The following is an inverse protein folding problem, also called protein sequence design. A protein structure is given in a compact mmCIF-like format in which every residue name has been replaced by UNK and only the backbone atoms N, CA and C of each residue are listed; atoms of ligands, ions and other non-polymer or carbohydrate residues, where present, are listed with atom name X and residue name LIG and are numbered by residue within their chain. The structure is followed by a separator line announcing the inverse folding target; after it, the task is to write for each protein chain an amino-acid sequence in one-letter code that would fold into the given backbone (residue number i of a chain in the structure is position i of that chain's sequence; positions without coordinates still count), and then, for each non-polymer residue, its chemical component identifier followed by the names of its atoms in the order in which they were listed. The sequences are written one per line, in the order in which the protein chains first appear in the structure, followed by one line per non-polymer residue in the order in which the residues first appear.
data_IF_583269519101
#
_entry.id   IF_583269519101
#
_cell.length_a   1.000
_cell.length_b   1.000
_cell.length_c   1.000
_cell.angle_alpha   90.00
_cell.angle_beta   90.00
_cell.angle_gamma   90.00
#
_symmetry.space_group_name_H-M   'P 1'
#
loop_
_entity.id
_entity.type
_entity.pdbx_description
1 polymer ?
#
# COMPACT_ATOMS: atom_id res chain seq x y z
N UNK A 1 17.42 -21.59 5.58
CA UNK A 1 17.60 -20.39 5.27
C UNK A 1 16.91 -19.81 4.33
N UNK A 2 15.90 -19.10 4.61
CA UNK A 2 15.14 -18.62 3.40
C UNK A 2 15.54 -17.11 2.93
N UNK A 3 16.04 -16.54 1.77
CA UNK A 3 16.46 -15.53 1.14
C UNK A 3 14.84 -14.77 1.19
N UNK A 4 14.92 -13.37 1.70
CA UNK A 4 14.33 -12.56 1.55
C UNK A 4 14.31 -11.34 0.36
N UNK A 5 13.99 -11.75 -0.94
CA UNK A 5 14.96 -10.68 -1.68
C UNK A 5 13.82 -9.39 -1.47
N UNK A 6 14.29 -8.46 -0.94
CA UNK A 6 14.41 -7.35 -0.42
C UNK A 6 13.61 -6.45 -2.24
N UNK A 7 12.41 -5.86 -1.74
CA UNK A 7 11.59 -4.90 -2.67
C UNK A 7 11.16 -3.68 -1.88
N UNK A 8 12.02 -3.38 -0.80
CA UNK A 8 12.10 -1.64 -0.72
C UNK A 8 10.85 -1.39 0.25
N UNK A 9 10.54 -2.15 1.22
CA UNK A 9 10.23 -1.92 2.58
C UNK A 9 10.74 -1.85 3.45
N UNK A 10 11.16 -0.58 4.54
CA UNK A 10 11.71 -0.46 5.08
C UNK A 10 11.21 -0.72 5.96
N UNK A 11 11.65 -2.62 7.00
CA UNK A 11 11.00 -3.48 7.97
C UNK A 11 11.75 -2.26 9.76
N UNK A 12 11.43 -1.41 9.74
CA UNK A 12 11.67 -1.01 10.83
C UNK A 12 10.95 -1.93 12.24
N UNK A 13 11.68 -2.40 12.83
CA UNK A 13 11.38 -2.80 14.07
C UNK A 13 11.36 -1.72 15.42
N UNK A 14 9.67 -1.58 15.73
CA UNK A 14 9.27 -1.12 16.69
C UNK A 14 8.09 -1.55 17.69
N UNK A 15 8.58 -2.25 18.60
CA UNK A 15 7.61 -2.41 19.70
C UNK A 15 6.11 -2.60 19.76
N UNK A 16 5.15 -4.19 19.53
CA UNK A 16 4.15 -4.24 19.51
C UNK A 16 3.43 -5.00 18.05
N UNK A 17 3.03 -5.95 17.54
CA UNK A 17 2.03 -6.55 16.78
C UNK A 17 2.12 -6.13 15.14
N UNK A 18 2.67 -4.70 15.45
CA UNK A 18 2.42 -3.91 14.08
C UNK A 18 3.76 -4.84 13.25
N UNK A 19 3.32 -5.13 12.07
CA UNK A 19 4.19 -6.26 10.91
C UNK A 19 4.75 -5.05 9.81
N UNK A 20 4.53 -3.99 9.43
CA UNK A 20 4.33 -2.99 8.40
C UNK A 20 3.27 -2.07 8.12
N UNK A 21 4.00 -0.84 7.89
CA UNK A 21 2.86 0.40 7.56
C UNK A 21 2.83 0.23 5.70
N UNK A 22 2.04 0.37 5.19
CA UNK A 22 1.79 0.32 3.97
C UNK A 22 1.77 1.63 3.48
N UNK A 23 2.41 2.63 2.62
CA UNK A 23 2.32 3.59 1.52
C UNK A 23 2.29 4.07 0.53
N UNK A 24 1.78 4.93 -0.13
CA UNK A 24 2.41 5.22 -1.38
C UNK A 24 1.38 4.15 -2.36
N UNK A 25 0.28 3.94 -1.98
CA UNK A 25 -0.46 3.17 -3.20
C UNK A 25 -0.76 1.64 -3.23
N UNK A 26 0.50 1.22 -2.44
CA UNK A 26 0.30 -0.30 -1.59
C UNK A 26 -1.02 -0.45 -0.88
N UNK A 27 -1.79 -1.46 -1.22
CA UNK A 27 -3.05 -2.27 -0.81
C UNK A 27 -2.75 -3.84 -0.01
N UNK A 28 -3.46 -3.93 0.75
CA UNK A 28 -4.00 -5.28 1.45
C UNK A 28 -3.99 -6.18 -0.01
N UNK A 29 -3.43 -7.26 0.34
CA UNK A 29 -3.96 -8.13 -0.22
C UNK A 29 -5.54 -8.70 -0.11
N UNK A 30 -6.49 -9.21 -1.37
CA UNK A 30 -7.95 -9.33 -1.46
C UNK A 30 -7.65 -10.96 -1.68
N UNK A 31 -6.71 -11.53 -1.34
CA UNK A 31 -6.55 -13.35 -1.56
C UNK A 31 -6.58 -14.17 -0.22
N UNK A 32 -7.70 -14.84 0.03
CA UNK A 32 -7.93 -15.84 1.54
C UNK A 32 -6.04 -16.38 1.81
N UNK A 33 -6.02 -16.83 0.81
CA UNK A 33 -4.96 -17.74 1.58
C UNK A 33 -3.66 -17.13 1.85
N UNK A 34 -3.42 -15.63 1.37
CA UNK A 34 -2.23 -15.03 1.95
C UNK A 34 -2.82 -14.83 3.22
N UNK A 35 -3.84 -14.07 3.78
CA UNK A 35 -4.04 -14.26 4.69
C UNK A 35 -4.19 -14.74 5.89
N UNK A 36 -4.68 -16.28 5.48
CA UNK A 36 -4.51 -17.32 6.16
C UNK A 36 -3.19 -17.61 6.90
N UNK A 37 -1.77 -17.43 5.45
CA UNK A 37 -0.92 -17.91 5.52
C UNK A 37 0.53 -17.32 6.58
N UNK A 38 -0.12 -15.31 6.17
CA UNK A 38 0.49 -14.69 7.20
C UNK A 38 -0.03 -14.65 8.50
N UNK A 39 -1.46 -15.42 8.76
CA UNK A 39 -1.83 -15.21 10.10
C UNK A 39 -1.29 -16.43 11.15
N UNK A 40 -0.79 -17.52 10.15
CA UNK A 40 0.00 -18.61 10.48
C UNK A 40 1.89 -18.21 10.73
N UNK A 41 2.42 -17.81 9.72
CA UNK A 41 3.32 -17.39 9.79
C UNK A 41 4.16 -16.12 10.31
N UNK A 42 3.10 -14.96 11.00
CA UNK A 42 3.58 -13.76 11.31
C UNK A 42 3.37 -13.72 12.65
N UNK A 43 1.66 -14.31 13.00
CA UNK A 43 1.10 -14.21 14.42
C UNK A 43 1.26 -15.25 15.07
N UNK A 44 2.20 -15.12 15.94
CA UNK A 44 2.84 -16.33 16.87
C UNK A 44 2.02 -16.01 18.30
N UNK A 45 0.89 -15.57 18.52
CA UNK A 45 0.37 -15.54 19.62
C UNK A 45 -1.21 -16.10 19.62
N UNK A 46 -1.41 -16.65 20.79
CA UNK A 46 -2.92 -16.99 20.89
C UNK A 46 -4.37 -16.14 20.45
N UNK A 47 -4.87 -16.55 19.86
CA UNK A 47 -6.23 -15.72 19.57
C UNK A 47 -5.67 -14.25 19.17
N UNK A 48 -4.51 -14.11 18.14
CA UNK A 48 -4.49 -12.98 17.17
C UNK A 48 -4.03 -13.50 15.58
N UNK A 49 -4.39 -13.03 15.09
CA UNK A 49 -4.69 -12.77 13.64
C UNK A 49 -4.24 -12.15 12.90
N UNK A 50 -3.66 -12.09 11.57
CA UNK A 50 -2.88 -10.86 10.47
C UNK A 50 -4.30 -10.49 10.11
N UNK A 51 -3.69 -8.96 10.28
CA UNK A 51 -4.65 -7.76 9.65
C UNK A 51 -4.42 -7.05 8.93
N UNK A 52 -4.72 -7.04 7.91
CA UNK A 52 -3.74 -5.33 7.17
C UNK A 52 -5.53 -4.45 6.60
N UNK A 53 -5.37 -3.40 7.65
CA UNK A 53 -6.78 -2.61 7.52
C UNK A 53 -6.08 -1.06 7.83
N UNK A 54 -6.82 -0.49 6.64
CA UNK A 54 -6.75 1.15 6.91
C UNK A 54 -6.77 1.44 8.24
N UNK A 55 -6.24 2.88 8.59
CA UNK A 55 -6.15 3.26 10.12
C UNK A 55 -7.18 3.95 10.06
N UNK A 56 -7.71 4.41 11.37
CA UNK A 56 -8.69 5.52 11.89
C UNK A 56 -8.84 6.59 11.24
N UNK A 57 -7.82 7.11 10.59
CA UNK A 57 -7.47 8.21 9.79
C UNK A 57 -7.31 7.96 8.29
N UNK A 58 -7.92 6.77 8.05
CA UNK A 58 -7.84 6.46 6.39
C UNK A 58 -6.64 7.33 5.68
N UNK A 59 -5.59 7.38 6.32
CA UNK A 59 -4.37 8.05 5.83
C UNK A 59 -3.00 7.22 5.63
N UNK A 60 -3.78 5.69 6.04
CA UNK A 60 -2.53 4.74 5.74
C UNK A 60 -2.98 3.41 6.29
N UNK A 61 -2.34 2.28 5.52
CA UNK A 61 -2.84 1.30 5.94
C UNK A 61 -1.49 0.26 6.51
N UNK A 62 -1.76 -0.76 7.78
CA UNK A 62 -1.09 -1.03 8.44
C UNK A 62 -1.62 -2.80 9.10
N UNK A 63 -0.15 -3.55 8.34
CA UNK A 63 -0.30 -4.56 8.43
C UNK A 63 0.03 -4.90 10.25
N UNK A 64 -1.00 -5.78 10.69
CA UNK A 64 -0.85 -6.34 12.29
C UNK A 64 -0.96 -7.48 12.54
N UNK A 65 -1.08 -7.99 14.06
CA UNK A 65 -1.45 -9.44 14.11
C UNK A 65 -2.35 -8.92 15.46
N UNK A 66 -3.40 -8.55 15.67
CA UNK A 66 -4.74 -8.63 16.57
C UNK A 66 -5.74 -9.64 16.63
N UNK A 67 -6.24 -9.67 17.81
CA UNK A 67 -8.05 -10.15 18.15
C UNK A 67 -8.77 -10.01 17.33
N UNK A 68 -9.36 -10.52 16.32
CA UNK A 68 -10.59 -10.80 15.14
C UNK A 68 -11.46 -9.51 16.38
N UNK A 69 -12.29 -8.67 15.65
CA UNK A 69 -13.47 -8.27 16.00
C UNK A 69 -14.83 -8.44 15.12
N UNK A 70 -15.84 -8.02 15.76
CA UNK A 70 -17.65 -8.63 14.61
C UNK A 70 -17.25 -6.84 14.55
N UNK A 71 -17.60 -6.92 12.82
CA UNK A 71 -17.72 -5.43 12.33
C UNK A 71 -19.20 -5.49 11.89
N UNK A 72 -20.38 -4.60 12.50
CA UNK A 72 -21.30 -4.57 11.89
C UNK A 72 -21.29 -4.43 10.94
N UNK A 73 -22.46 -4.93 10.29
CA UNK A 73 -23.06 -4.75 8.33
C UNK A 73 -23.05 -3.16 8.38
N UNK A 74 -22.56 -2.98 7.00
CA UNK A 74 -22.38 -1.47 6.56
C UNK A 74 -21.23 -0.46 7.67
N UNK A 75 -20.10 -1.40 7.81
CA UNK A 75 -19.29 -0.85 8.19
C UNK A 75 -17.83 -1.49 7.68
N UNK A 76 -17.03 -1.03 7.38
CA UNK A 76 -15.55 -0.93 7.07
C UNK A 76 -14.67 -1.67 9.01
N UNK A 77 -13.63 -2.32 8.67
CA UNK A 77 -12.52 -2.69 9.92
C UNK A 77 -11.71 -1.12 9.57
N UNK A 78 -11.47 -1.26 10.94
CA UNK A 78 -9.98 -0.26 10.87
C UNK A 78 -9.24 -0.58 11.55
N UNK A 79 -7.92 -0.32 11.63
CA UNK A 79 -7.31 -0.19 12.89
C UNK A 79 -7.14 1.01 13.48
N UNK A 80 -7.85 1.10 15.01
CA UNK A 80 -7.57 2.21 15.73
C UNK A 80 -6.36 2.45 15.93
N UNK A 81 -5.55 2.92 15.68
CA UNK A 81 -4.04 3.50 16.40
C UNK A 81 -4.03 4.23 17.45
N UNK A 82 -5.14 4.80 18.37
CA UNK A 82 -5.03 5.39 19.56
C UNK A 82 -5.39 4.40 20.16
N UNK A 83 -6.12 3.11 19.99
CA UNK A 83 -6.53 2.15 21.09
C UNK A 83 -5.36 0.85 21.16
N UNK A 84 -4.95 0.89 19.98
CA UNK A 84 -4.15 -0.10 19.29
C UNK A 84 -4.98 -1.89 19.35
N UNK A 85 -6.39 -1.10 18.69
CA UNK A 85 -6.76 -2.42 18.20
C UNK A 85 -7.48 -2.31 16.83
N UNK A 86 -8.70 -3.49 16.44
CA UNK A 86 -9.57 -3.67 15.37
C UNK A 86 -10.49 -2.57 15.78
N UNK A 87 -10.99 -1.87 15.30
CA UNK A 87 -12.67 -1.42 15.31
C UNK A 87 -12.59 -1.38 13.88
N UNK A 88 -14.41 -0.02 13.94
CA UNK A 88 -15.19 -0.26 12.80
C UNK A 88 -15.26 1.24 12.56
N UNK A 89 -15.08 1.51 10.79
CA UNK A 89 -15.13 3.08 11.12
C UNK A 89 -16.65 3.35 10.88
N UNK A 90 -16.92 4.02 12.11
CA UNK A 90 -18.36 5.11 12.54
C UNK A 90 -18.51 5.93 12.19
N UNK A 91 -17.26 6.91 11.46
CA UNK A 91 -17.71 7.91 10.96
C UNK A 91 -17.94 7.87 9.06
N UNK A 92 -17.57 7.01 8.83
CA UNK A 92 -17.37 6.64 7.14
C UNK A 92 -19.21 6.24 6.59
N UNK A 93 -19.28 5.17 7.23
CA UNK A 93 -20.67 4.58 7.57
C UNK A 93 -20.71 4.05 5.61
N UNK A 94 -19.97 3.07 5.31
CA UNK A 94 -20.15 2.89 3.82
C UNK A 94 -21.67 2.43 3.64
N UNK A 95 -22.58 2.18 4.51
CA UNK A 95 -23.78 2.32 4.30
C UNK A 95 -24.78 3.74 4.80
N UNK A 96 -24.87 4.37 3.53
CA UNK A 96 -25.46 5.69 3.53
C UNK A 96 -25.00 6.84 2.43
N UNK A 97 -24.13 6.70 1.53
CA UNK A 97 -23.75 7.24 0.91
C UNK A 97 -23.13 6.64 -0.32
N UNK A 98 -23.14 6.76 -1.76
CA UNK A 98 -22.74 5.72 -3.37
C UNK A 98 -21.57 4.64 -2.55
N UNK A 99 -21.40 4.16 -2.11
CA UNK A 99 -20.61 3.16 -1.48
C UNK A 99 -20.62 1.89 -2.39
N UNK A 100 -20.24 1.48 -3.37
CA UNK A 100 -19.87 -0.06 -4.15
C UNK A 100 -19.35 -1.03 -2.70
N UNK A 101 -19.88 -2.26 -2.26
CA UNK A 101 -18.93 -3.34 -2.33
C UNK A 101 -19.05 -3.12 -0.19
N UNK A 102 -19.45 -2.24 0.01
CA UNK A 102 -20.29 -2.37 1.84
C UNK A 102 -20.71 -2.99 1.96
N UNK A 103 -20.06 -3.61 3.48
CA UNK A 103 -20.13 -5.06 3.50
C UNK A 103 -22.08 -5.38 3.94
N UNK A 104 -22.08 -6.25 3.41
CA UNK A 104 -24.15 -6.31 3.83
C UNK A 104 -24.48 -7.25 4.99
N UNK A 105 -23.64 -7.95 5.54
CA UNK A 105 -23.57 -8.38 6.66
C UNK A 105 -22.59 -8.48 7.96
N UNK A 106 -22.82 -8.62 9.05
CA UNK A 106 -21.97 -8.83 10.30
C UNK A 106 -20.46 -9.69 9.42
N UNK A 107 -19.18 -9.16 9.95
CA UNK A 107 -18.31 -10.36 9.37
C UNK A 107 -16.98 -10.21 10.64
N UNK A 108 -16.15 -10.80 10.72
CA UNK A 108 -15.00 -11.18 11.61
C UNK A 108 -13.77 -10.01 10.63
N UNK A 109 -13.46 -9.47 11.50
CA UNK A 109 -11.68 -8.25 10.74
C UNK A 109 -10.87 -8.95 10.10
N UNK A 110 -10.76 -10.16 10.43
CA UNK A 110 -9.80 -10.84 9.80
C UNK A 110 -9.81 -11.60 8.39
N UNK A 111 -11.43 -11.79 8.38
CA UNK A 111 -11.93 -11.54 6.81
C UNK A 111 -12.16 -10.66 6.39
N UNK A 112 -11.61 -9.01 6.11
CA UNK A 112 -11.81 -8.42 5.48
C UNK A 112 -11.14 -7.82 4.12
N UNK A 113 -10.50 -9.16 3.63
CA UNK A 113 -10.15 -9.33 2.34
C UNK A 113 -11.70 -9.97 1.38
N UNK A 114 -12.30 -10.17 2.07
CA UNK A 114 -13.65 -10.73 1.47
C UNK A 114 -14.37 -9.19 0.74
N UNK A 115 -14.05 -7.88 1.52
CA UNK A 115 -14.31 -6.78 1.40
C UNK A 115 -13.52 -5.65 0.73
N UNK A 116 -13.01 -6.12 -0.59
CA UNK A 116 -11.72 -5.14 -1.11
C UNK A 116 -11.93 -3.52 -1.05
N UNK A 117 -13.80 -3.39 -1.07
CA UNK A 117 -13.61 -1.59 -1.35
C UNK A 117 -13.15 -1.18 -0.15
N UNK A 118 -13.30 -1.85 1.39
CA UNK A 118 -12.88 -1.37 2.43
C UNK A 118 -11.40 -1.66 2.52
N UNK A 119 -10.35 -1.76 1.73
CA UNK A 119 -9.04 -1.76 1.72
C UNK A 119 -8.74 -1.22 1.13
N UNK A 120 -8.79 -0.28 -0.02
CA UNK A 120 -9.00 0.49 -1.33
C UNK A 120 -9.13 1.94 -0.59
N UNK A 121 -8.29 2.94 0.07
CA UNK A 121 -8.29 4.37 0.51
C UNK A 121 -7.37 4.96 -0.06
N UNK A 122 -7.27 6.20 -0.75
CA UNK A 122 -6.91 7.90 -1.05
C UNK A 122 -6.22 8.22 0.27
N UNK A 123 -5.16 8.05 0.66
CA UNK A 123 -4.23 8.21 1.75
C UNK A 123 -4.49 9.71 1.95
N UNK A 124 -4.25 10.54 0.59
CA UNK A 124 -4.20 12.25 0.87
C UNK A 124 -5.45 12.62 1.03
N UNK A 125 -6.76 12.20 0.52
CA UNK A 125 -7.63 12.53 1.12
C UNK A 125 -8.32 11.66 1.97
N UNK A 126 -7.84 10.90 2.39
CA UNK A 126 -8.73 10.50 4.14
C UNK A 126 -10.02 9.87 3.43
N UNK A 127 -10.02 9.17 2.17
CA UNK A 127 -10.87 8.25 2.00
C UNK A 127 -11.16 7.35 1.32
N UNK A 128 -12.00 6.17 1.30
CA UNK A 128 -12.24 5.11 0.65
C UNK A 128 -12.45 5.46 -0.69
N UNK A 129 -11.73 4.89 -1.63
CA UNK A 129 -12.15 4.90 -3.07
C UNK A 129 -13.43 4.54 -3.69
N UNK A 130 -13.71 3.75 -3.00
CA UNK A 130 -15.53 3.27 -3.14
C UNK A 130 -16.33 4.11 -2.73
N UNK A 131 -16.11 5.17 -1.93
CA UNK A 131 -17.34 5.89 -1.05
C UNK A 131 -17.12 7.18 -2.22
N UNK A 132 -18.48 7.63 -2.52
CA UNK A 132 -18.76 8.55 -3.66
C UNK A 132 -18.26 10.03 -3.19
N UNK A 133 -17.32 10.57 -4.13
CA UNK A 133 -16.52 11.50 -3.76
C UNK A 133 -15.23 11.73 -3.32
N UNK A 134 -14.68 10.17 -3.40
CA UNK A 134 -13.33 10.04 -2.92
C UNK A 134 -12.59 10.58 -4.40
N UNK A 135 -11.64 11.27 -4.50
CA UNK A 135 -10.97 11.71 -5.92
C UNK A 135 -10.10 10.17 -5.74
N UNK A 136 -9.79 9.83 -7.28
CA UNK A 136 -9.08 8.59 -7.79
C UNK A 136 -7.43 9.09 -7.08
N UNK A 137 -6.83 8.42 -6.84
CA UNK A 137 -5.30 8.69 -6.93
C UNK A 137 -4.60 8.78 -8.47
N UNK A 138 -4.54 10.05 -8.42
CA UNK A 138 -3.85 10.67 -9.45
C UNK A 138 -2.56 10.02 -9.65
N UNK A 139 -2.38 8.57 -9.91
CA UNK A 139 -0.35 8.60 -10.33
C UNK A 139 -0.28 9.49 -11.24
N UNK A 140 0.34 10.02 -10.55
CA UNK A 140 1.28 11.18 -11.67
C UNK A 140 2.46 10.48 -12.42
N UNK A 141 1.41 9.55 -13.73
CA UNK A 141 2.67 9.10 -14.75
C UNK A 141 3.43 10.60 -15.31
N UNK A 142 4.70 10.41 -15.03
CA UNK A 142 5.41 11.80 -16.07
C UNK A 142 5.08 11.25 -17.13
N UNK A 143 3.73 11.49 -18.07
CA UNK A 143 3.30 11.23 -19.39
C UNK A 143 4.18 12.11 -20.03
N UNK A 144 5.40 12.11 -20.28
CA UNK A 144 6.26 12.80 -21.62
C UNK A 144 5.33 12.26 -22.72
N UNK A 145 4.65 13.61 -23.02
CA UNK A 145 3.99 13.15 -24.62
C UNK A 145 4.83 14.23 -25.70
N UNK A 146 5.54 13.36 -26.17
CA UNK A 146 5.96 14.63 -27.44
C UNK A 146 5.30 14.99 -28.46
N UNK A 147 5.70 16.35 -27.94
CA UNK A 147 5.00 17.59 -29.24
C UNK A 147 4.71 18.55 -28.83
N UNK A 148 4.76 19.42 -29.22
CA UNK A 148 4.04 21.14 -29.58
C UNK A 148 4.38 21.70 -29.12
N UNK A 149 5.39 23.32 -29.22
CA UNK A 149 5.68 24.19 -29.11
C UNK A 149 5.56 25.64 -28.69
N UNK A 150 5.31 26.58 -27.93
CA UNK A 150 7.22 27.21 -28.35
C UNK A 150 7.16 28.18 -26.91
N UNK A 151 8.02 28.48 -26.68
CA UNK A 151 8.75 29.53 -26.47
C UNK A 151 10.54 30.06 -25.27
N UNK A 152 11.39 30.35 -26.34
CA UNK A 152 12.27 31.39 -25.71
C UNK A 152 12.70 31.11 -24.22
N UNK A 153 13.82 30.61 -24.38
CA UNK A 153 14.79 31.09 -23.37
C UNK A 153 16.29 30.39 -23.66
N UNK A 154 17.21 31.95 -23.82
CA UNK A 154 18.49 31.16 -23.55
C UNK A 154 19.21 30.84 -22.79
N UNK A 155 19.89 29.30 -22.56
CA UNK A 155 20.21 29.11 -21.59
C UNK A 155 21.60 27.74 -22.19
N UNK A 156 22.77 27.95 -22.07
CA UNK A 156 24.00 27.12 -22.70
C UNK A 156 24.25 25.90 -21.83
N UNK A 157 24.10 24.61 -23.05
CA UNK A 157 24.14 23.55 -22.01
C UNK A 157 25.43 22.61 -22.74
N UNK A 158 26.69 22.59 -22.07
CA UNK A 158 27.86 21.87 -22.58
C UNK A 158 27.89 20.93 -23.13
N UNK A 159 28.86 20.62 -24.35
CA UNK A 159 28.73 19.02 -25.17
C UNK A 159 29.71 18.24 -24.50
N UNK A 160 29.16 17.43 -23.33
CA UNK A 160 30.22 16.34 -23.08
C UNK A 160 29.49 15.21 -22.49
N UNK A 161 29.15 14.24 -23.63
CA UNK A 161 28.93 12.59 -23.22
C UNK A 161 28.59 12.49 -24.87
N UNK A 162 29.76 12.07 -25.45
CA UNK A 162 29.86 11.27 -26.81
C UNK A 162 31.03 10.82 -26.41
N UNK A 163 31.68 9.86 -25.70
CA UNK A 163 33.18 9.56 -25.62
C UNK A 163 33.43 8.60 -24.16
N UNK A 164 32.62 7.77 -23.89
CA UNK A 164 32.35 6.68 -22.89
C UNK A 164 31.97 5.21 -23.36
N UNK A 165 31.99 5.10 -24.42
CA UNK A 165 31.36 3.97 -25.08
C UNK A 165 32.82 3.48 -26.19
N UNK A 166 33.80 4.35 -26.39
CA UNK A 166 34.69 3.71 -27.13
C UNK A 166 36.19 3.40 -26.40
N UNK A 167 36.26 3.51 -24.82
CA UNK A 167 37.30 3.02 -24.17
C UNK A 167 37.34 1.83 -23.21
N UNK A 168 36.09 1.27 -23.62
CA UNK A 168 36.08 -0.34 -22.60
C UNK A 168 36.15 -1.09 -23.53
N UNK A 169 37.07 -1.12 -24.86
CA UNK A 169 36.82 -2.25 -26.04
C UNK A 169 38.50 -2.08 -26.01
N UNK A 170 38.95 -1.13 -25.61
CA UNK A 170 40.70 -1.75 -25.55
C UNK A 170 41.42 -2.16 -24.40
N UNK A 171 40.66 -2.15 -23.36
CA UNK A 171 42.00 -2.87 -21.79
C UNK A 171 41.74 -4.54 -22.04
N UNK A 172 40.70 -5.06 -22.65
CA UNK A 172 39.79 -6.95 -22.48
C UNK A 172 41.41 -7.36 -23.59
N UNK A 173 42.22 -6.82 -24.71
CA UNK A 173 42.92 -7.24 -25.64
C UNK A 173 44.60 -7.26 -25.10
N UNK A 174 44.77 -6.16 -23.98
CA UNK A 174 46.36 -6.51 -23.69
C UNK A 174 46.68 -7.11 -22.58
N UNK A 175 46.37 -8.23 -22.01
CA UNK A 175 46.53 -8.89 -21.00
C UNK A 175 46.33 -10.22 -21.29
N UNK A 176 46.65 -11.21 -22.98
CA UNK A 176 47.33 -12.11 -22.52
C UNK A 176 47.99 -12.55 -24.28
N UNK A 177 49.26 -12.09 -24.14
CA UNK A 177 50.30 -12.44 -24.82
C UNK A 177 51.52 -11.42 -24.45
#
# INVERSE_FOLDING_TARGET
MYDLTDKGSTRLTLQYWTLAVLSNGETCSVNESIWQQNSKQLCNVSNTYYHCLPSNYLNETVEICLKPQIIPKGHCAIYNTDQNNVSYDRASRCHGKNFTGCPAEHYYSNRTFLHPSCLQINPEHACYLAASGCPDIERHETTWSPGGGSSSDEGKVSPSIKLIHLFLCALVFCWLN
#
